data_IF_675179625597
#
_entry.id   IF_675179625597
#
_cell.length_a   1.000
_cell.length_b   1.000
_cell.length_c   1.000
_cell.angle_alpha   90.00
_cell.angle_beta   90.00
_cell.angle_gamma   90.00
#
_symmetry.space_group_name_H-M   'P 1'
#
loop_
_entity.id
_entity.type
_entity.pdbx_description
1 polymer ?
#
# COMPACT_ATOMS: atom_id res chain seq x y z
N UNK A 1 -114.31 24.39 -8.79
CA UNK A 1 -113.01 25.53 -9.74
C UNK A 1 -112.71 24.28 -10.51
N UNK A 2 -112.15 25.24 -11.51
CA UNK A 2 -111.64 24.68 -12.98
C UNK A 2 -112.76 23.70 -14.20
N UNK A 3 -113.67 24.57 -14.17
CA UNK A 3 -113.77 24.48 -15.86
C UNK A 3 -113.91 26.02 -16.87
N UNK A 4 -113.96 26.88 -16.40
CA UNK A 4 -113.10 28.21 -17.14
C UNK A 4 -112.42 28.52 -17.60
N UNK A 5 -111.06 27.96 -17.06
CA UNK A 5 -109.93 28.43 -18.04
C UNK A 5 -109.67 27.46 -19.30
N UNK A 6 -110.21 26.46 -19.55
CA UNK A 6 -109.90 25.46 -20.62
C UNK A 6 -110.89 26.04 -21.67
N UNK A 7 -112.28 26.82 -22.01
CA UNK A 7 -112.64 27.21 -23.13
C UNK A 7 -111.98 28.80 -23.34
N UNK A 8 -111.41 29.03 -22.57
CA UNK A 8 -110.35 30.55 -23.27
C UNK A 8 -108.99 30.25 -23.95
N UNK A 9 -108.62 29.30 -23.22
CA UNK A 9 -107.32 28.27 -24.25
C UNK A 9 -107.64 27.75 -25.33
N UNK A 10 -109.06 27.60 -26.00
CA UNK A 10 -109.68 26.61 -26.74
C UNK A 10 -109.78 27.38 -28.28
N UNK A 11 -110.64 28.57 -27.90
CA UNK A 11 -110.86 29.71 -28.55
C UNK A 11 -109.94 30.89 -28.90
N UNK A 12 -108.39 30.99 -27.98
CA UNK A 12 -107.35 31.43 -28.20
C UNK A 12 -106.38 30.81 -29.31
N UNK A 13 -106.33 29.27 -29.37
CA UNK A 13 -106.27 28.40 -29.98
C UNK A 13 -106.47 28.35 -31.59
N UNK A 14 -108.21 28.43 -31.80
CA UNK A 14 -108.66 28.75 -32.38
C UNK A 14 -108.53 29.97 -33.16
N UNK A 15 -108.29 30.80 -32.98
CA UNK A 15 -108.28 32.08 -33.49
C UNK A 15 -106.70 32.25 -33.85
N UNK A 16 -105.59 31.65 -33.29
CA UNK A 16 -104.12 31.33 -33.55
C UNK A 16 -104.36 30.63 -34.69
N UNK A 17 -104.96 29.55 -35.14
CA UNK A 17 -104.86 28.23 -36.40
C UNK A 17 -105.65 29.73 -37.83
N UNK A 18 -106.22 30.38 -37.71
CA UNK A 18 -107.01 31.05 -39.04
C UNK A 18 -106.03 32.32 -39.40
N UNK A 19 -105.15 33.06 -39.01
CA UNK A 19 -103.84 33.89 -39.18
C UNK A 19 -102.99 33.09 -39.40
N UNK A 20 -102.75 33.37 -41.09
CA UNK A 20 -101.64 32.36 -41.31
C UNK A 20 -99.99 33.69 -41.17
N UNK A 21 -100.18 34.57 -41.03
CA UNK A 21 -98.96 35.67 -40.80
C UNK A 21 -98.64 35.29 -39.15
N UNK A 22 -99.92 35.09 -38.19
CA UNK A 22 -99.44 34.98 -37.25
C UNK A 22 -98.62 33.37 -36.74
N UNK A 23 -98.95 32.57 -37.51
CA UNK A 23 -98.16 30.96 -37.81
C UNK A 23 -96.93 31.53 -38.64
N UNK A 24 -96.67 31.95 -39.33
CA UNK A 24 -95.30 32.25 -40.10
C UNK A 24 -94.36 32.85 -38.60
N UNK A 25 -95.13 33.79 -38.43
CA UNK A 25 -93.82 34.60 -36.98
C UNK A 25 -93.49 33.43 -35.52
N UNK A 26 -94.96 33.12 -34.99
CA UNK A 26 -94.39 31.92 -34.33
C UNK A 26 -93.30 30.99 -34.51
N UNK A 27 -93.57 30.41 -36.03
CA UNK A 27 -92.42 29.43 -36.91
C UNK A 27 -91.04 29.98 -36.74
N UNK A 28 -90.83 31.43 -37.46
CA UNK A 28 -89.37 31.98 -36.98
C UNK A 28 -88.84 32.14 -35.90
N UNK A 29 -89.54 32.53 -35.08
CA UNK A 29 -89.66 32.42 -33.36
C UNK A 29 -89.58 31.29 -32.69
N UNK A 30 -89.52 30.47 -33.05
CA UNK A 30 -89.66 28.97 -32.59
C UNK A 30 -87.99 28.38 -33.47
N UNK A 31 -87.97 28.82 -34.63
CA UNK A 31 -86.18 28.77 -35.29
C UNK A 31 -85.50 28.85 -34.89
N UNK A 32 -85.53 30.64 -34.15
CA UNK A 32 -84.74 31.48 -33.89
C UNK A 32 -84.38 30.85 -32.11
N UNK A 33 -85.28 30.44 -31.82
CA UNK A 33 -85.65 30.08 -30.56
C UNK A 33 -84.75 28.65 -30.15
N UNK A 34 -84.88 28.06 -31.37
CA UNK A 34 -84.32 26.61 -31.66
C UNK A 34 -82.56 26.55 -32.03
N UNK A 35 -81.84 27.79 -32.56
CA UNK A 35 -80.97 28.22 -33.06
C UNK A 35 -80.32 28.56 -32.14
N UNK A 36 -80.56 29.24 -30.74
CA UNK A 36 -80.41 30.47 -29.39
C UNK A 36 -80.11 29.22 -29.23
N UNK A 37 -80.94 28.03 -28.42
CA UNK A 37 -80.38 26.83 -27.37
C UNK A 37 -79.53 26.07 -27.96
N UNK A 38 -79.20 25.36 -29.26
CA UNK A 38 -78.24 25.44 -29.94
C UNK A 38 -76.95 25.61 -29.46
N UNK A 39 -77.11 27.31 -29.66
CA UNK A 39 -75.61 28.35 -29.96
C UNK A 39 -75.11 27.78 -28.37
N UNK A 40 -76.42 28.26 -27.17
CA UNK A 40 -75.69 28.38 -25.91
C UNK A 40 -75.37 26.84 -25.49
N UNK A 41 -75.96 25.87 -26.05
CA UNK A 41 -75.33 24.52 -25.56
C UNK A 41 -74.07 24.27 -26.57
N UNK A 42 -73.50 24.99 -27.29
CA UNK A 42 -72.30 24.44 -28.16
C UNK A 42 -71.25 25.78 -27.15
N UNK A 43 -71.98 26.75 -26.80
CA UNK A 43 -71.34 27.75 -25.64
C UNK A 43 -70.44 26.93 -24.46
N UNK A 44 -71.44 26.54 -23.61
CA UNK A 44 -71.23 25.23 -22.99
C UNK A 44 -70.62 24.64 -22.99
N UNK A 45 -70.52 23.87 -24.01
CA UNK A 45 -69.87 22.49 -24.61
C UNK A 45 -68.21 22.72 -24.48
N UNK A 46 -68.01 24.33 -25.01
CA UNK A 46 -66.65 24.88 -25.49
C UNK A 46 -66.22 25.30 -23.79
N UNK A 47 -67.07 25.87 -23.14
CA UNK A 47 -66.78 26.15 -21.94
C UNK A 47 -66.28 25.01 -20.93
N UNK A 48 -66.64 24.12 -21.19
CA UNK A 48 -66.18 22.76 -20.50
C UNK A 48 -65.50 22.08 -20.83
N UNK A 49 -64.72 22.53 -22.67
CA UNK A 49 -63.48 21.84 -23.21
C UNK A 49 -62.25 23.05 -22.83
N UNK A 50 -62.81 24.41 -22.65
CA UNK A 50 -61.45 25.23 -22.42
C UNK A 50 -61.24 24.96 -20.67
N UNK A 51 -62.23 24.71 -19.90
CA UNK A 51 -62.50 24.43 -18.39
C UNK A 51 -60.73 22.88 -18.38
N UNK A 52 -61.36 22.24 -19.39
CA UNK A 52 -60.67 20.62 -19.31
C UNK A 52 -59.13 20.86 -20.09
N UNK A 53 -58.93 21.94 -21.08
CA UNK A 53 -57.69 22.15 -21.51
C UNK A 53 -56.83 23.17 -20.62
N UNK A 54 -57.62 24.29 -19.43
CA UNK A 54 -56.34 24.97 -18.68
C UNK A 54 -56.34 23.74 -17.66
N UNK A 55 -57.20 22.87 -17.07
CA UNK A 55 -57.01 22.11 -15.95
C UNK A 55 -55.65 21.35 -16.44
N UNK A 56 -55.54 20.38 -17.74
CA UNK A 56 -54.89 19.63 -18.54
C UNK A 56 -52.84 20.29 -18.59
N UNK A 57 -53.14 21.71 -18.75
CA UNK A 57 -51.90 22.16 -18.90
C UNK A 57 -51.88 22.70 -17.64
N UNK A 58 -52.42 22.93 -16.66
CA UNK A 58 -51.77 23.06 -15.16
C UNK A 58 -51.35 22.08 -14.23
N UNK A 59 -51.75 20.80 -14.83
CA UNK A 59 -51.42 19.81 -14.15
C UNK A 59 -50.22 19.33 -15.38
N UNK A 60 -49.79 19.46 -16.24
CA UNK A 60 -48.40 19.58 -17.19
C UNK A 60 -47.83 20.06 -16.68
N UNK A 61 -47.92 21.56 -16.15
CA UNK A 61 -47.22 22.07 -15.72
C UNK A 61 -46.44 22.06 -14.47
N UNK A 62 -47.53 21.26 -13.65
CA UNK A 62 -47.06 21.00 -12.26
C UNK A 62 -46.38 19.45 -12.10
N UNK A 63 -46.01 18.84 -13.08
CA UNK A 63 -45.23 17.83 -13.31
C UNK A 63 -44.24 17.87 -14.27
N UNK A 64 -44.12 18.97 -14.59
CA UNK A 64 -42.41 19.52 -15.33
C UNK A 64 -42.13 20.22 -13.60
N UNK A 65 -42.48 21.33 -13.84
CA UNK A 65 -41.99 21.77 -12.06
C UNK A 65 -41.56 20.56 -11.46
N UNK A 66 -42.12 19.38 -10.72
CA UNK A 66 -42.08 18.28 -9.78
C UNK A 66 -40.83 17.88 -10.81
N UNK A 67 -40.69 17.51 -11.84
CA UNK A 67 -39.08 17.04 -12.30
C UNK A 67 -38.06 17.68 -12.48
N UNK A 68 -38.33 19.50 -12.56
CA UNK A 68 -37.35 20.22 -12.31
C UNK A 68 -36.86 20.40 -10.88
N UNK A 69 -37.59 20.09 -9.95
CA UNK A 69 -37.27 20.31 -8.51
C UNK A 69 -36.56 18.78 -8.22
N UNK A 70 -36.82 17.67 -8.81
CA UNK A 70 -36.18 16.68 -8.66
C UNK A 70 -34.65 16.45 -9.34
N UNK A 71 -34.52 17.09 -10.48
CA UNK A 71 -33.30 17.19 -11.16
C UNK A 71 -32.63 18.17 -10.35
N UNK A 72 -32.61 19.05 -9.72
CA UNK A 72 -32.23 19.87 -8.96
C UNK A 72 -31.37 19.36 -7.47
N UNK A 73 -32.91 18.33 -6.65
CA UNK A 73 -32.05 17.43 -5.79
C UNK A 73 -31.08 16.42 -6.40
N UNK A 74 -31.45 16.04 -7.00
CA UNK A 74 -30.04 14.54 -7.70
C UNK A 74 -28.53 15.32 -7.85
N UNK A 75 -28.80 16.67 -8.70
CA UNK A 75 -27.59 17.09 -8.69
C UNK A 75 -26.85 17.95 -7.73
N UNK A 76 -27.91 18.13 -6.26
CA UNK A 76 -27.02 17.87 -5.26
C UNK A 76 -26.35 16.66 -4.61
N UNK A 77 -27.39 15.94 -4.36
CA UNK A 77 -26.82 14.76 -4.35
C UNK A 77 -25.37 14.22 -5.20
N UNK A 78 -25.72 14.14 -5.93
CA UNK A 78 -24.32 13.75 -7.45
C UNK A 78 -22.69 14.88 -6.58
N UNK A 79 -23.46 16.17 -6.44
CA UNK A 79 -22.20 17.18 -5.80
C UNK A 79 -21.79 16.63 -3.97
N UNK A 80 -22.59 16.27 -3.31
CA UNK A 80 -22.22 15.55 -2.13
C UNK A 80 -21.57 14.68 -2.26
N UNK A 81 -21.71 13.41 -3.18
CA UNK A 81 -20.71 12.39 -3.65
C UNK A 81 -19.58 12.66 -3.87
N UNK A 82 -19.55 13.65 -4.95
CA UNK A 82 -18.07 14.06 -5.64
C UNK A 82 -17.38 14.26 -4.45
N UNK A 83 -17.96 15.27 -3.53
CA UNK A 83 -16.82 15.66 -2.59
C UNK A 83 -16.74 14.75 -1.56
N UNK A 84 -17.01 13.87 -1.30
CA UNK A 84 -17.15 12.49 -0.17
C UNK A 84 -16.14 11.96 -0.98
N UNK A 85 -15.69 11.93 -2.28
CA UNK A 85 -14.96 11.25 -2.94
C UNK A 85 -13.85 11.75 -3.47
N UNK A 86 -13.40 12.80 -3.27
CA UNK A 86 -12.36 13.95 -3.09
C UNK A 86 -11.92 13.82 -1.35
N UNK A 87 -12.68 13.63 -0.45
CA UNK A 87 -12.33 13.55 1.07
C UNK A 87 -11.37 12.35 1.46
N UNK A 88 -12.29 11.26 0.48
CA UNK A 88 -11.78 9.98 0.20
C UNK A 88 -10.63 9.53 -0.65
N UNK A 89 -10.01 9.96 -1.25
CA UNK A 89 -8.93 10.11 -2.29
C UNK A 89 -7.57 10.90 -1.43
N UNK A 90 -7.96 11.93 -0.73
CA UNK A 90 -7.32 12.84 0.00
C UNK A 90 -6.81 11.72 1.60
N UNK A 91 -7.88 10.97 1.98
CA UNK A 91 -7.36 10.31 3.13
C UNK A 91 -6.55 9.29 3.00
N UNK A 92 -6.90 8.11 1.55
CA UNK A 92 -5.77 7.09 0.87
C UNK A 92 -4.47 7.30 0.69
N UNK A 93 -4.49 8.97 -0.18
CA UNK A 93 -2.85 9.41 0.19
C UNK A 93 -2.02 8.95 1.21
N UNK A 94 -2.98 9.98 2.28
CA UNK A 94 -2.37 10.09 3.84
C UNK A 94 -2.23 8.61 4.42
N UNK A 95 -3.24 8.01 4.32
CA UNK A 95 -3.11 6.70 4.61
C UNK A 95 -1.60 5.93 3.86
N UNK A 96 -1.58 5.58 2.31
CA UNK A 96 -0.36 5.31 1.78
C UNK A 96 0.91 6.10 2.36
N UNK A 97 1.25 7.74 2.42
CA UNK A 97 1.86 8.21 2.51
C UNK A 97 2.49 7.56 4.22
N UNK A 98 2.06 7.41 5.58
CA UNK A 98 1.90 7.03 6.50
C UNK A 98 2.35 5.42 6.60
N UNK A 99 1.77 4.51 6.07
CA UNK A 99 2.10 3.37 5.89
C UNK A 99 3.67 3.11 5.02
N UNK A 100 4.43 4.00 3.88
CA UNK A 100 5.39 3.93 3.54
C UNK A 100 6.25 4.52 4.41
N UNK A 101 6.25 5.59 5.04
CA UNK A 101 7.30 6.01 6.01
C UNK A 101 7.24 5.08 7.05
N UNK A 102 5.80 4.54 7.60
CA UNK A 102 5.88 3.71 8.68
C UNK A 102 6.59 2.14 8.44
N UNK A 103 6.94 1.14 7.31
CA UNK A 103 7.21 0.51 6.53
C UNK A 103 8.94 0.91 6.58
N UNK A 104 9.31 2.43 5.72
CA UNK A 104 10.41 3.03 5.51
C UNK A 104 11.34 2.87 7.06
N UNK A 105 10.56 2.98 8.10
CA UNK A 105 11.30 3.32 9.67
C UNK A 105 11.32 1.99 10.39
N UNK A 106 10.51 0.65 9.78
CA UNK A 106 10.61 -0.41 9.81
C UNK A 106 11.46 -1.38 9.58
N UNK A 107 11.72 -0.63 8.68
CA UNK A 107 12.93 -1.54 7.36
C UNK A 107 14.38 -0.98 8.04
N UNK A 108 14.38 0.75 8.67
CA UNK A 108 15.52 1.01 8.90
C UNK A 108 16.20 0.70 10.74
N UNK A 109 14.92 0.19 11.30
CA UNK A 109 14.93 -0.13 12.57
C UNK A 109 15.68 -1.81 12.55
N UNK A 110 15.07 -2.54 11.57
CA UNK A 110 15.62 -3.92 11.40
C UNK A 110 16.81 -4.02 10.81
N UNK A 111 17.42 -2.85 9.57
CA UNK A 111 18.82 -2.79 9.42
C UNK A 111 19.88 -2.47 10.82
N UNK A 112 19.41 -1.94 11.75
CA UNK A 112 20.34 -1.59 12.58
C UNK A 112 20.10 -2.49 13.71
N UNK A 113 19.37 -3.37 13.79
CA UNK A 113 19.72 -4.61 14.39
C UNK A 113 20.60 -5.43 14.14
N UNK A 114 20.56 -5.36 12.91
CA UNK A 114 21.27 -6.35 12.16
C UNK A 114 22.91 -6.02 12.01
N UNK A 115 22.75 -4.33 11.74
CA UNK A 115 24.80 -4.01 12.60
C UNK A 115 24.90 -4.56 14.15
N UNK A 116 24.10 -4.51 14.86
CA UNK A 116 24.28 -4.63 15.84
C UNK A 116 24.82 -6.14 16.34
N UNK A 117 23.55 -7.26 15.92
CA UNK A 117 24.20 -8.76 15.84
C UNK A 117 25.68 -9.13 15.17
N UNK A 118 25.88 -8.59 13.89
CA UNK A 118 26.89 -8.38 13.20
C UNK A 118 28.03 -8.03 14.21
N UNK A 119 28.31 -6.39 14.53
CA UNK A 119 28.83 -6.09 15.60
C UNK A 119 29.40 -7.09 16.92
N UNK A 120 27.80 -7.85 17.11
CA UNK A 120 28.15 -8.95 18.47
C UNK A 120 29.22 -10.55 17.64
N UNK A 121 28.63 -10.77 16.67
CA UNK A 121 29.82 -11.87 15.76
C UNK A 121 30.79 -11.46 15.41
N UNK A 122 31.49 -10.20 15.07
CA UNK A 122 32.78 -9.74 14.94
C UNK A 122 33.13 -9.91 16.49
N UNK A 123 32.96 -9.41 17.84
CA UNK A 123 33.47 -9.35 18.64
C UNK A 123 33.55 -10.92 19.07
N UNK A 124 32.48 -11.91 19.06
CA UNK A 124 32.09 -13.53 19.54
C UNK A 124 33.46 -13.87 18.77
N UNK A 125 33.73 -13.51 17.26
CA UNK A 125 34.93 -13.78 16.68
C UNK A 125 36.32 -13.61 17.12
N UNK A 126 36.70 -12.25 17.53
CA UNK A 126 37.52 -11.72 18.23
C UNK A 126 38.07 -12.35 18.97
N UNK A 127 36.86 -13.04 20.54
CA UNK A 127 37.04 -12.84 21.08
C UNK A 127 37.92 -14.67 21.29
N UNK A 128 37.36 -15.74 20.19
CA UNK A 128 37.39 -17.06 19.96
C UNK A 128 39.14 -17.12 19.39
N UNK A 129 39.07 -16.58 18.10
CA UNK A 129 40.57 -16.09 17.57
C UNK A 129 42.16 -15.56 18.71
N UNK A 130 41.50 -14.75 19.20
CA UNK A 130 42.71 -14.31 20.22
C UNK A 130 42.78 -15.49 21.17
N UNK A 131 41.52 -16.02 21.77
CA UNK A 131 41.99 -17.34 22.71
C UNK A 131 42.62 -18.73 21.79
N UNK A 132 42.85 -18.77 20.26
CA UNK A 132 43.67 -19.29 19.37
C UNK A 132 44.77 -19.08 19.89
N UNK A 133 44.81 -18.00 19.83
CA UNK A 133 46.32 -17.02 19.11
C UNK A 133 47.20 -17.11 20.59
N UNK A 134 46.52 -17.09 21.83
CA UNK A 134 47.16 -17.11 22.88
C UNK A 134 48.49 -18.08 23.31
N UNK A 135 48.29 -19.37 22.92
CA UNK A 135 49.69 -20.03 22.74
C UNK A 135 50.73 -19.66 22.00
N UNK A 136 50.49 -19.00 20.88
CA UNK A 136 51.28 -18.32 19.96
C UNK A 136 52.24 -17.63 20.48
N UNK A 137 51.32 -16.67 21.41
CA UNK A 137 52.00 -14.66 21.73
C UNK A 137 52.49 -15.42 22.90
N UNK A 138 52.05 -16.26 23.51
CA UNK A 138 52.99 -16.71 24.88
C UNK A 138 53.88 -17.65 24.65
N UNK A 139 54.97 -17.95 23.21
CA UNK A 139 56.13 -18.43 23.22
C UNK A 139 56.60 -17.39 22.65
N UNK A 140 56.51 -16.66 21.49
CA UNK A 140 56.61 -16.10 20.90
C UNK A 140 56.89 -14.12 21.21
N UNK A 141 56.34 -14.04 22.07
CA UNK A 141 56.12 -12.48 22.85
C UNK A 141 57.66 -12.16 23.02
N UNK A 142 58.10 -11.85 22.04
CA UNK A 142 59.39 -11.06 22.67
C UNK A 142 59.43 -10.02 23.34
N UNK A 143 58.41 -8.99 23.01
CA UNK A 143 58.38 -7.80 23.98
C UNK A 143 56.79 -7.11 24.00
N UNK A 144 56.55 -6.90 25.18
CA UNK A 144 54.87 -6.29 24.93
C UNK A 144 54.57 -4.85 23.37
N UNK A 145 54.96 -4.40 23.15
CA UNK A 145 54.48 -3.64 22.26
C UNK A 145 54.44 -4.76 21.17
N UNK A 146 55.50 -5.48 20.66
CA UNK A 146 55.19 -6.83 19.66
C UNK A 146 53.80 -7.34 19.59
N UNK A 147 53.44 -7.97 21.20
CA UNK A 147 52.52 -8.85 21.38
C UNK A 147 51.63 -8.29 21.27
N UNK A 148 51.40 -6.63 21.75
CA UNK A 148 50.49 -5.86 21.80
C UNK A 148 49.62 -5.80 19.97
N UNK A 149 50.88 -5.52 19.13
CA UNK A 149 50.53 -5.35 17.91
C UNK A 149 49.97 -6.55 17.37
N UNK A 150 50.97 -7.69 17.37
CA UNK A 150 50.36 -9.27 17.07
C UNK A 150 48.52 -9.78 17.47
N UNK A 151 48.15 -8.98 19.13
CA UNK A 151 46.81 -9.57 19.06
C UNK A 151 46.04 -8.13 18.50
N UNK A 152 46.30 -7.18 18.32
CA UNK A 152 45.59 -6.15 16.99
C UNK A 152 45.34 -6.70 15.96
N UNK A 153 46.24 -7.51 15.39
CA UNK A 153 45.93 -8.10 13.82
C UNK A 153 45.34 -9.13 14.18
N UNK A 154 45.85 -9.63 15.38
CA UNK A 154 44.20 -11.30 15.24
C UNK A 154 43.17 -10.45 15.52
N UNK A 155 42.90 -9.33 16.61
CA UNK A 155 41.32 -9.32 16.89
C UNK A 155 40.98 -8.12 15.73
N UNK A 156 41.70 -7.94 14.71
CA UNK A 156 41.50 -6.98 13.73
C UNK A 156 40.72 -7.59 12.88
N UNK A 157 41.51 -8.60 12.71
CA UNK A 157 41.08 -9.41 11.51
C UNK A 157 40.33 -10.50 11.84
N UNK A 158 39.82 -11.18 12.97
CA UNK A 158 38.90 -12.00 13.56
C UNK A 158 37.51 -11.58 13.59
N UNK A 159 37.88 -10.11 14.02
CA UNK A 159 36.22 -9.10 14.28
C UNK A 159 35.97 -9.27 12.73
N UNK A 160 36.49 -8.77 11.71
CA UNK A 160 36.28 -8.49 10.36
C UNK A 160 35.88 -9.88 9.64
N UNK A 161 36.36 -10.96 10.34
CA UNK A 161 36.03 -12.47 9.77
C UNK A 161 34.47 -12.62 10.78
N UNK A 162 34.42 -12.51 11.55
CA UNK A 162 33.31 -12.67 12.50
C UNK A 162 31.65 -11.94 11.60
N UNK A 163 32.36 -10.28 11.28
CA UNK A 163 30.58 -9.86 10.49
C UNK A 163 30.88 -10.89 9.30
N UNK A 164 32.31 -10.86 8.18
CA UNK A 164 31.47 -11.70 7.22
C UNK A 164 31.14 -13.31 6.97
N UNK A 165 31.31 -14.25 8.37
CA UNK A 165 30.97 -15.26 8.95
C UNK A 165 29.58 -15.40 9.08
N UNK A 166 28.91 -13.99 9.74
CA UNK A 166 27.29 -14.23 9.87
C UNK A 166 26.79 -14.51 8.90
N UNK A 167 27.16 -13.66 7.59
CA UNK A 167 26.14 -13.94 6.56
C UNK A 167 26.84 -15.18 6.04
N UNK A 168 28.19 -15.71 5.66
CA UNK A 168 28.14 -16.81 5.50
C UNK A 168 27.86 -18.08 5.85
N UNK A 169 27.40 -18.27 7.47
CA UNK A 169 26.86 -19.16 7.98
C UNK A 169 24.93 -19.48 7.85
N UNK A 170 24.57 -18.49 7.82
CA UNK A 170 23.33 -17.89 7.35
C UNK A 170 22.63 -18.70 5.77
N UNK A 171 23.97 -18.05 4.65
CA UNK A 171 23.82 -18.77 3.61
C UNK A 171 24.22 -20.49 3.15
N UNK A 172 24.67 -20.47 4.24
CA UNK A 172 25.58 -21.98 4.13
C UNK A 172 24.73 -23.00 5.04
N UNK A 173 23.54 -22.54 5.72
CA UNK A 173 22.66 -23.73 5.94
C UNK A 173 22.27 -25.06 4.67
N UNK A 174 22.72 -24.36 3.90
CA UNK A 174 22.78 -26.11 3.06
C UNK A 174 23.81 -26.69 2.13
N UNK A 175 25.25 -25.66 2.78
CA UNK A 175 26.04 -26.38 1.85
C UNK A 175 27.21 -26.04 2.80
N UNK A 176 27.94 -27.38 3.25
CA UNK A 176 28.90 -26.84 4.84
C UNK A 176 30.10 -26.66 3.78
N UNK A 177 30.40 -26.52 2.47
CA UNK A 177 31.85 -26.46 1.58
C UNK A 177 31.87 -24.87 2.21
N UNK A 178 30.74 -24.19 2.06
CA UNK A 178 30.80 -22.61 1.94
C UNK A 178 31.43 -21.99 3.24
N UNK A 179 31.41 -22.99 4.35
CA UNK A 179 31.75 -22.53 5.53
C UNK A 179 33.25 -22.79 5.85
N UNK A 180 33.70 -24.14 5.70
CA UNK A 180 35.18 -24.71 4.83
C UNK A 180 35.95 -23.55 4.88
N UNK A 181 35.16 -23.54 3.46
CA UNK A 181 35.61 -22.52 2.38
C UNK A 181 36.38 -21.09 2.59
N UNK A 182 35.18 -20.45 3.38
CA UNK A 182 35.50 -19.21 4.07
C UNK A 182 36.64 -18.89 5.19
N UNK A 183 37.19 -20.05 5.66
CA UNK A 183 38.06 -20.30 7.02
C UNK A 183 39.34 -20.31 6.37
N UNK A 184 38.99 -20.95 5.18
CA UNK A 184 40.60 -21.14 4.59
C UNK A 184 40.84 -20.08 3.67
N UNK A 185 39.92 -19.65 3.12
CA UNK A 185 40.16 -18.34 2.51
C UNK A 185 40.61 -17.28 3.27
N UNK A 186 40.78 -16.91 4.73
CA UNK A 186 41.06 -15.93 5.87
C UNK A 186 42.10 -16.01 5.98
N UNK A 187 42.28 -17.80 6.50
CA UNK A 187 43.27 -18.03 6.74
C UNK A 187 44.63 -18.01 5.96
N UNK A 188 44.54 -18.08 4.24
CA UNK A 188 45.20 -18.70 3.22
C UNK A 188 45.55 -16.94 3.04
N UNK A 189 44.69 -16.08 2.91
CA UNK A 189 45.60 -14.59 2.86
C UNK A 189 46.09 -14.26 3.87
N UNK A 190 45.74 -14.69 4.99
CA UNK A 190 46.46 -13.59 6.36
C UNK A 190 47.70 -14.48 6.38
N UNK A 191 48.10 -16.05 5.90
CA UNK A 191 49.24 -16.80 6.13
C UNK A 191 50.15 -16.70 5.00
N UNK A 192 49.43 -16.61 3.69
CA UNK A 192 50.15 -15.68 2.53
C UNK A 192 50.95 -13.78 2.81
N UNK A 193 50.19 -13.30 3.67
CA UNK A 193 50.83 -12.04 3.82
C UNK A 193 51.99 -12.02 5.04
N UNK A 194 51.91 -13.46 5.93
CA UNK A 194 53.01 -13.72 7.00
C UNK A 194 53.94 -14.13 5.97
N UNK A 195 54.28 -14.58 5.00
CA UNK A 195 55.09 -15.57 4.00
C UNK A 195 55.75 -14.18 3.41
N UNK A 196 54.97 -13.34 2.65
CA UNK A 196 55.52 -12.06 2.12
C UNK A 196 56.52 -11.41 2.83
N UNK A 197 55.52 -10.93 4.20
CA UNK A 197 56.95 -10.64 5.07
C UNK A 197 58.01 -11.24 5.40
N UNK A 198 58.12 -12.16 5.68
CA UNK A 198 59.15 -13.07 5.88
C UNK A 198 59.96 -13.25 4.83
N UNK A 199 59.63 -13.27 3.61
CA UNK A 199 59.91 -13.32 2.37
C UNK A 199 61.22 -11.79 2.06
N UNK A 200 60.49 -10.89 2.56
CA UNK A 200 61.01 -9.62 2.30
C UNK A 200 62.07 -9.84 3.35
N UNK A 201 62.06 -9.67 4.50
CA UNK A 201 63.08 -9.75 5.48
C UNK A 201 64.59 -10.53 5.17
N UNK A 202 63.48 -11.87 4.45
CA UNK A 202 65.27 -12.83 4.28
C UNK A 202 66.02 -12.11 3.36
N UNK A 203 65.34 -11.49 2.31
CA UNK A 203 65.78 -10.93 0.52
C UNK A 203 66.56 -9.69 1.15
N UNK A 204 65.95 -9.00 2.36
CA UNK A 204 67.07 -7.79 3.22
C UNK A 204 68.22 -8.41 3.68
N UNK A 205 68.06 -9.52 4.43
CA UNK A 205 69.29 -10.00 5.08
C UNK A 205 69.92 -10.77 3.82
N UNK A 206 70.08 -10.65 2.40
CA UNK A 206 71.15 -10.85 1.16
C UNK A 206 70.84 -12.74 2.00
N UNK A 207 70.25 -13.20 1.87
CA UNK A 207 69.36 -15.05 1.51
C UNK A 207 69.05 -14.97 0.38
N UNK A 208 68.90 -15.64 -0.26
CA UNK A 208 68.69 -16.70 -1.21
C UNK A 208 66.43 -16.31 -1.36
N UNK A 209 66.64 -15.78 -2.60
CA UNK A 209 64.85 -15.54 -2.70
C UNK A 209 64.13 -16.70 -2.34
N UNK A 210 64.12 -18.18 -2.34
CA UNK A 210 63.61 -18.87 -2.27
C UNK A 210 64.20 -19.93 -1.32
N UNK A 211 63.92 -19.74 -0.40
CA UNK A 211 64.49 -20.75 0.98
C UNK A 211 63.49 -21.72 1.57
N UNK A 212 63.74 -23.40 1.28
CA UNK A 212 63.20 -24.19 2.00
C UNK A 212 62.65 -23.95 3.62
N UNK A 213 63.43 -22.82 4.01
CA UNK A 213 62.94 -22.54 5.81
C UNK A 213 61.74 -21.17 5.98
N UNK A 214 62.14 -20.40 4.26
CA UNK A 214 61.37 -19.78 4.25
C UNK A 214 59.82 -20.29 4.06
N UNK A 215 59.49 -21.27 2.97
CA UNK A 215 58.33 -21.87 2.71
C UNK A 215 57.94 -22.57 3.87
N UNK A 216 58.78 -23.69 4.59
CA UNK A 216 58.23 -23.89 5.78
C UNK A 216 57.78 -23.26 7.16
N UNK A 217 58.30 -22.05 7.29
CA UNK A 217 57.46 -21.38 8.29
C UNK A 217 56.72 -20.44 7.80
N UNK A 218 56.46 -20.61 6.14
CA UNK A 218 55.34 -19.96 5.79
C UNK A 218 53.99 -20.87 5.98
N UNK A 219 54.53 -21.98 5.55
CA UNK A 219 53.19 -23.12 5.43
C UNK A 219 52.80 -22.99 7.05
N UNK A 220 53.58 -23.14 8.05
CA UNK A 220 53.02 -23.18 9.20
C UNK A 220 52.08 -22.11 9.93
N UNK A 221 52.64 -20.59 9.27
CA UNK A 221 52.17 -19.81 9.36
C UNK A 221 50.51 -19.45 9.11
N UNK A 222 50.63 -20.05 7.76
CA UNK A 222 49.20 -20.54 7.25
C UNK A 222 48.17 -21.73 7.85
N UNK A 223 48.70 -22.24 8.20
CA UNK A 223 48.19 -23.70 9.49
C UNK A 223 47.90 -22.88 10.73
N UNK A 224 48.24 -22.06 10.95
CA UNK A 224 48.44 -21.06 12.01
C UNK A 224 47.28 -20.07 12.24
N UNK A 225 47.18 -19.29 10.94
CA UNK A 225 46.21 -18.43 10.67
C UNK A 225 44.61 -19.23 10.25
N UNK A 226 44.48 -20.19 9.64
CA UNK A 226 43.57 -21.25 9.52
C UNK A 226 42.91 -21.66 10.61
N UNK A 227 43.93 -22.35 11.63
CA UNK A 227 43.78 -22.49 13.12
C UNK A 227 42.75 -21.65 13.81
N UNK A 228 43.14 -20.55 13.93
CA UNK A 228 42.97 -19.49 14.22
C UNK A 228 41.77 -18.47 13.17
N UNK A 229 41.20 -18.71 12.35
CA UNK A 229 39.92 -18.26 11.85
C UNK A 229 38.60 -19.65 12.57
N UNK A 230 39.26 -20.82 12.46
CA UNK A 230 38.51 -22.22 12.58
C UNK A 230 38.05 -22.06 14.11
N UNK A 231 38.68 -21.83 15.20
CA UNK A 231 37.93 -21.36 16.38
C UNK A 231 37.60 -20.28 16.55
N UNK A 232 37.54 -18.99 15.74
CA UNK A 232 36.86 -17.80 15.35
C UNK A 232 35.36 -18.36 14.87
N UNK A 233 35.41 -19.66 14.20
CA UNK A 233 34.27 -19.61 13.21
C UNK A 233 33.14 -20.17 14.38
N UNK A 234 34.20 -21.34 14.76
CA UNK A 234 33.48 -22.25 15.81
C UNK A 234 32.51 -21.47 17.17
N UNK A 235 33.45 -20.49 17.95
CA UNK A 235 33.35 -19.00 18.73
C UNK A 235 31.59 -18.59 18.24
N UNK A 236 31.64 -18.02 16.61
CA UNK A 236 30.20 -17.66 16.14
C UNK A 236 29.34 -18.91 16.10
N UNK A 237 29.67 -19.57 15.70
CA UNK A 237 28.77 -20.78 15.63
C UNK A 237 28.25 -21.26 17.44
N UNK A 238 28.81 -21.45 17.64
CA UNK A 238 28.39 -21.68 19.44
C UNK A 238 27.64 -20.67 20.21
N UNK A 239 28.12 -19.26 19.68
CA UNK A 239 27.35 -18.45 20.15
C UNK A 239 25.84 -18.34 19.01
N UNK A 240 25.76 -18.86 17.82
CA UNK A 240 24.17 -19.21 17.11
C UNK A 240 23.84 -19.81 18.15
N UNK A 241 24.24 -21.42 18.37
CA UNK A 241 23.58 -22.03 18.65
C UNK A 241 23.32 -21.26 20.31
N UNK A 242 23.92 -20.52 21.06
CA UNK A 242 23.74 -20.47 22.35
C UNK A 242 22.50 -19.19 22.39
N UNK A 243 21.96 -18.97 21.44
CA UNK A 243 21.09 -17.61 20.92
C UNK A 243 21.55 -16.37 21.39
N UNK A 244 23.52 -16.33 20.97
CA UNK A 244 23.81 -15.11 21.57
C UNK A 244 24.07 -13.88 20.22
N UNK A 245 24.09 -14.56 19.11
CA UNK A 245 24.46 -14.13 17.98
C UNK A 245 23.25 -14.67 17.17
N UNK A 246 22.18 -13.70 16.22
CA UNK A 246 21.08 -14.44 15.90
C UNK A 246 21.66 -14.45 14.03
N UNK A 247 21.09 -15.78 13.17
CA UNK A 247 21.57 -15.83 12.20
C UNK A 247 21.03 -14.39 11.05
N UNK A 248 21.61 -13.95 10.10
CA UNK A 248 21.34 -13.10 9.51
C UNK A 248 19.67 -13.33 8.71
N UNK A 249 19.17 -12.08 9.23
CA UNK A 249 17.54 -12.13 8.61
C UNK A 249 16.51 -12.48 9.34
N UNK A 250 16.92 -12.40 11.10
CA UNK A 250 16.07 -12.54 11.73
C UNK A 250 14.73 -11.55 12.11
N UNK A 251 15.55 -10.41 11.76
CA UNK A 251 14.88 -9.02 12.34
C UNK A 251 13.86 -8.42 11.50
N UNK A 252 13.87 -9.09 10.19
CA UNK A 252 12.90 -9.26 8.68
C UNK A 252 11.78 -9.84 9.14
N UNK A 253 12.30 -11.02 10.15
CA UNK A 253 10.74 -11.86 10.16
C UNK A 253 10.15 -11.32 11.37
N UNK A 254 10.88 -10.90 12.35
CA UNK A 254 10.08 -10.69 13.99
C UNK A 254 8.96 -9.35 13.10
N UNK A 255 9.70 -8.92 12.20
CA UNK A 255 8.82 -7.50 12.12
C UNK A 255 7.27 -7.94 11.40
N UNK A 256 7.75 -8.67 10.47
CA UNK A 256 6.55 -9.41 9.53
C UNK A 256 5.22 -10.03 9.99
N UNK A 257 5.76 -10.18 11.54
CA UNK A 257 4.60 -10.80 12.34
C UNK A 257 3.89 -10.05 13.25
N UNK A 258 3.66 -8.72 13.69
CA UNK A 258 3.46 -7.57 13.87
C UNK A 258 2.71 -7.06 13.79
#
# INVERSE_FOLDING_TARGET
MDQGEQSHQEVAEELLNLDPVAQARLKRVGEAAALVASLQAQQAALEKEIAQAAQASADEARRLEADQAQRASERGAEADVLDAKRALLEAQQELQSAKRERDALLTSSSQDLERLESAKAGAVAAMGGLLAALPYLAVHGQNQASAALSAAQVVASCLLFGVTYRYVQSAAANNPHLKGGSVAAFGLVRGLAYADAAQVAASSAGGSPVDVAVFGSSALAAGESMLTFAFAAAAVEAAARLKIVRPFGFALLEDKEQ
#
